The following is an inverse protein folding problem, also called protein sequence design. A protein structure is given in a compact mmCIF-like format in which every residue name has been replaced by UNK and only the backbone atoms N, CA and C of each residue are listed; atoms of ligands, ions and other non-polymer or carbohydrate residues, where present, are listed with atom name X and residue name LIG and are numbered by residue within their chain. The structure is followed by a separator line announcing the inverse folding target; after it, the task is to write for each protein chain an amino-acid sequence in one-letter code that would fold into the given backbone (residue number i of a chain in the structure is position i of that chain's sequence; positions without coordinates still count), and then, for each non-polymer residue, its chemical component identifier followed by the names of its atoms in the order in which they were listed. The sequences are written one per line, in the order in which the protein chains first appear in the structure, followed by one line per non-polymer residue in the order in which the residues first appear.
data_IF_659257144041
#
_entry.id   IF_659257144041
#
_cell.length_a   1.000
_cell.length_b   1.000
_cell.length_c   1.000
_cell.angle_alpha   90.00
_cell.angle_beta   90.00
_cell.angle_gamma   90.00
#
_symmetry.space_group_name_H-M   'P 1'
#
loop_
_entity.id
_entity.type
_entity.pdbx_description
1 polymer ?
#
# COMPACT_ATOMS: atom_id res chain seq x y z
N UNK A 1 -30.27 -29.13 22.18
CA UNK A 1 -30.58 -29.41 23.22
C UNK A 1 -30.56 -28.74 24.67
N UNK A 2 -31.06 -28.07 24.89
CA UNK A 2 -31.56 -27.03 26.32
C UNK A 2 -33.34 -27.60 26.58
N UNK A 3 -33.86 -27.51 25.61
CA UNK A 3 -35.83 -28.04 25.43
C UNK A 3 -35.88 -28.95 26.46
N UNK A 4 -35.23 -30.40 26.88
CA UNK A 4 -35.25 -30.95 27.46
C UNK A 4 -35.14 -30.86 28.80
N UNK A 5 -34.10 -30.55 29.38
CA UNK A 5 -33.73 -30.21 30.76
C UNK A 5 -34.10 -28.66 30.98
N UNK A 6 -35.31 -27.86 30.18
CA UNK A 6 -35.63 -26.72 30.41
C UNK A 6 -37.27 -27.79 31.38
N UNK A 7 -37.65 -28.52 30.64
CA UNK A 7 -38.63 -29.73 30.79
C UNK A 7 -38.62 -30.37 31.83
N UNK A 8 -37.29 -30.67 32.38
CA UNK A 8 -37.02 -32.03 33.25
C UNK A 8 -36.75 -30.90 34.89
N UNK A 9 -36.43 -29.41 34.33
CA UNK A 9 -36.35 -28.82 35.41
C UNK A 9 -37.42 -27.85 36.21
N UNK A 10 -38.49 -27.83 35.34
CA UNK A 10 -39.77 -27.16 35.16
C UNK A 10 -40.89 -28.58 36.40
N UNK A 11 -40.64 -29.95 35.74
CA UNK A 11 -41.32 -30.98 36.29
C UNK A 11 -40.77 -31.03 37.92
N UNK A 12 -39.71 -31.08 38.01
CA UNK A 12 -38.62 -31.03 39.49
C UNK A 12 -39.00 -29.85 40.35
N UNK A 13 -39.31 -28.55 40.10
CA UNK A 13 -39.76 -28.27 40.61
C UNK A 13 -41.41 -27.48 40.88
N UNK A 14 -42.21 -28.42 40.38
CA UNK A 14 -43.44 -29.00 40.59
C UNK A 14 -43.20 -30.06 42.31
N UNK A 15 -42.85 -30.85 41.66
CA UNK A 15 -42.48 -32.23 42.76
C UNK A 15 -41.90 -31.48 44.11
N UNK A 16 -40.91 -31.19 43.95
CA UNK A 16 -40.78 -30.14 45.10
C UNK A 16 -41.21 -28.79 45.69
N UNK A 17 -41.95 -28.23 45.11
CA UNK A 17 -43.03 -27.04 45.35
C UNK A 17 -42.57 -26.37 47.29
N UNK A 18 -42.99 -27.89 48.03
CA UNK A 18 -42.96 -27.23 49.34
C UNK A 18 -41.97 -27.21 49.98
N UNK A 19 -40.68 -27.54 49.60
CA UNK A 19 -39.56 -27.45 49.91
C UNK A 19 -38.72 -25.87 49.22
N UNK A 20 -39.35 -25.76 47.80
CA UNK A 20 -38.91 -24.38 47.23
C UNK A 20 -39.30 -23.30 48.32
N UNK A 21 -41.08 -23.43 48.74
CA UNK A 21 -41.42 -22.09 48.99
C UNK A 21 -41.26 -21.95 50.54
N UNK A 22 -40.60 -22.97 50.92
CA UNK A 22 -39.76 -22.76 52.52
C UNK A 22 -38.94 -22.57 52.52
N UNK A 23 -38.12 -22.26 51.49
CA UNK A 23 -36.77 -22.03 51.25
C UNK A 23 -36.69 -20.91 49.99
N UNK A 24 -37.69 -19.93 49.75
CA UNK A 24 -37.68 -19.08 48.42
C UNK A 24 -36.24 -18.10 48.31
N UNK A 25 -35.85 -17.58 49.52
CA UNK A 25 -34.75 -16.57 49.94
C UNK A 25 -33.61 -17.73 49.15
N UNK A 26 -32.92 -18.82 50.02
CA UNK A 26 -32.01 -19.61 49.17
C UNK A 26 -31.78 -19.72 47.54
N UNK A 27 -33.17 -20.51 47.57
CA UNK A 27 -33.11 -20.91 46.29
C UNK A 27 -32.99 -19.72 45.25
N UNK A 28 -33.61 -18.56 45.38
CA UNK A 28 -33.52 -17.24 45.04
C UNK A 28 -32.11 -16.59 44.34
N UNK A 29 -31.68 -16.52 45.83
CA UNK A 29 -29.64 -16.61 45.72
C UNK A 29 -28.93 -17.38 45.08
N UNK A 30 -28.88 -18.46 44.89
CA UNK A 30 -28.48 -19.75 44.47
C UNK A 30 -28.81 -19.34 42.96
N UNK A 31 -30.05 -19.45 42.37
CA UNK A 31 -30.28 -18.52 40.68
C UNK A 31 -29.74 -17.40 40.21
N UNK A 32 -29.82 -16.43 41.60
CA UNK A 32 -29.06 -15.54 40.84
C UNK A 32 -27.81 -15.48 40.14
N UNK A 33 -26.74 -16.19 41.95
CA UNK A 33 -25.31 -16.79 41.34
C UNK A 33 -24.94 -17.66 40.07
N UNK A 34 -25.91 -18.33 39.86
CA UNK A 34 -26.23 -19.07 38.51
C UNK A 34 -26.24 -18.40 37.19
N UNK A 35 -27.01 -17.22 37.09
CA UNK A 35 -27.32 -16.41 36.43
C UNK A 35 -25.84 -15.31 36.21
N UNK A 36 -25.31 -15.16 37.43
CA UNK A 36 -24.20 -13.92 37.16
C UNK A 36 -23.04 -14.94 36.56
N UNK A 37 -22.79 -16.22 37.04
CA UNK A 37 -22.00 -17.36 36.31
C UNK A 37 -22.00 -17.65 34.97
N UNK A 38 -23.50 -17.62 34.20
CA UNK A 38 -23.95 -17.65 33.38
C UNK A 38 -23.53 -16.99 32.48
N UNK A 39 -23.77 -15.69 33.14
CA UNK A 39 -23.33 -13.77 32.18
C UNK A 39 -21.65 -13.52 32.26
N UNK A 40 -21.25 -14.15 33.17
CA UNK A 40 -19.69 -14.50 32.91
C UNK A 40 -18.87 -15.66 31.75
N UNK A 41 -19.73 -16.26 31.73
CA UNK A 41 -19.47 -17.74 30.54
C UNK A 41 -19.48 -17.02 29.56
N UNK A 42 -20.82 -16.54 29.66
CA UNK A 42 -21.16 -15.72 28.00
C UNK A 42 -20.58 -14.55 27.61
N UNK A 43 -19.75 -13.59 28.95
CA UNK A 43 -19.07 -12.79 28.22
C UNK A 43 -17.28 -13.12 27.95
N UNK A 44 -17.37 -14.42 28.69
CA UNK A 44 -15.65 -14.96 28.32
C UNK A 44 -16.20 -15.53 26.77
N UNK A 45 -16.50 -16.11 26.65
CA UNK A 45 -16.62 -16.55 25.00
C UNK A 45 -16.59 -15.40 23.92
N UNK A 46 -17.57 -14.36 24.00
CA UNK A 46 -17.86 -13.01 23.47
C UNK A 46 -16.17 -12.84 23.66
N UNK A 47 -15.73 -12.50 24.71
CA UNK A 47 -14.28 -11.77 24.71
C UNK A 47 -13.46 -12.86 24.04
N UNK A 48 -13.31 -14.63 23.76
CA UNK A 48 -13.20 -15.32 23.06
C UNK A 48 -12.78 -15.18 21.50
N UNK A 49 -14.28 -14.82 21.00
CA UNK A 49 -14.57 -14.71 19.40
C UNK A 49 -13.81 -13.46 19.50
N UNK A 50 -14.07 -12.30 20.12
CA UNK A 50 -13.91 -10.81 19.48
C UNK A 50 -11.82 -11.02 19.25
N UNK A 51 -11.91 -11.46 19.87
CA UNK A 51 -10.13 -11.86 20.18
C UNK A 51 -9.83 -12.70 18.67
N UNK A 52 -10.74 -13.74 18.55
CA UNK A 52 -10.11 -14.22 17.23
C UNK A 52 -10.67 -13.37 15.92
N UNK A 53 -11.48 -13.05 16.00
CA UNK A 53 -11.80 -11.48 15.01
C UNK A 53 -11.10 -10.55 15.24
N UNK A 54 -10.10 -9.85 15.77
CA UNK A 54 -9.23 -9.21 15.72
C UNK A 54 -8.02 -9.74 15.30
N UNK A 55 -7.75 -10.91 15.77
CA UNK A 55 -6.49 -11.88 15.42
C UNK A 55 -6.73 -11.49 13.67
N UNK A 56 -7.70 -12.23 12.33
CA UNK A 56 -8.14 -12.39 11.88
C UNK A 56 -7.75 -10.92 10.64
N UNK A 57 -8.56 -10.15 11.20
CA UNK A 57 -8.46 -8.93 10.64
C UNK A 57 -7.48 -7.94 10.88
N UNK A 58 -6.42 -8.74 11.59
CA UNK A 58 -4.54 -8.20 11.59
C UNK A 58 -4.43 -8.69 10.70
N UNK A 59 -3.98 -10.18 10.21
CA UNK A 59 -3.77 -11.08 9.58
C UNK A 59 -4.57 -10.79 7.63
N UNK A 60 -6.01 -10.08 8.17
CA UNK A 60 -6.49 -9.66 6.52
C UNK A 60 -5.54 -8.28 6.41
N UNK A 61 -5.44 -7.71 7.09
CA UNK A 61 -4.80 -6.35 7.23
C UNK A 61 -3.37 -6.37 6.81
N UNK A 62 -2.70 -6.93 7.01
CA UNK A 62 -0.80 -7.56 6.74
C UNK A 62 -0.98 -8.20 5.43
N UNK A 63 -1.98 -9.29 5.21
CA UNK A 63 -1.91 -9.56 3.44
C UNK A 63 -2.59 -8.84 3.06
N UNK A 64 -3.61 -7.73 3.35
CA UNK A 64 -3.82 -6.62 1.78
C UNK A 64 -2.11 -5.63 2.26
N UNK A 65 -1.46 -5.43 3.16
CA UNK A 65 -0.79 -4.71 2.95
C UNK A 65 0.49 -5.01 1.71
N UNK A 66 0.62 -6.54 1.83
CA UNK A 66 1.48 -7.73 1.09
C UNK A 66 1.21 -7.66 -0.01
N UNK A 67 0.05 -7.49 -0.41
CA UNK A 67 -0.50 -7.25 -1.53
C UNK A 67 -0.55 -5.98 -2.32
N UNK A 68 -0.57 -4.78 -1.44
CA UNK A 68 -0.16 -3.29 -2.40
C UNK A 68 1.59 -3.38 -2.49
N UNK A 69 1.88 -3.78 -1.63
CA UNK A 69 3.61 -4.36 -1.62
C UNK A 69 4.18 -4.61 -2.90
N UNK A 70 3.47 -5.66 -3.14
CA UNK A 70 4.02 -6.84 -4.55
C UNK A 70 2.79 -5.83 -5.92
N UNK A 71 1.96 -5.56 -5.74
CA UNK A 71 1.67 -4.84 -6.43
C UNK A 71 2.24 -3.63 -7.37
N UNK A 72 2.65 -3.05 -6.28
CA UNK A 72 3.25 -2.04 -6.08
C UNK A 72 4.65 -2.06 -6.86
N UNK A 73 5.43 -3.20 -6.63
CA UNK A 73 6.70 -3.49 -7.19
C UNK A 73 6.58 -4.17 -8.74
N UNK A 74 5.91 -5.15 -8.39
CA UNK A 74 5.73 -5.61 -10.00
C UNK A 74 5.40 -4.36 -11.07
N UNK A 75 4.70 -3.49 -10.68
CA UNK A 75 4.68 -2.35 -12.19
C UNK A 75 5.66 -1.17 -11.78
N UNK A 76 6.05 -1.56 -10.65
CA UNK A 76 7.22 -0.59 -10.50
C UNK A 76 8.49 -1.58 -11.67
N UNK A 77 8.83 -2.35 -11.34
CA UNK A 77 9.58 -3.45 -12.13
C UNK A 77 9.33 -3.52 -14.04
N UNK A 78 7.89 -3.25 -14.10
CA UNK A 78 7.29 -3.37 -15.41
C UNK A 78 7.61 -1.93 -16.46
N UNK A 79 7.54 -0.72 -15.36
CA UNK A 79 8.12 0.53 -16.12
C UNK A 79 9.86 0.47 -16.24
N UNK A 80 10.35 -0.05 -14.93
CA UNK A 80 11.86 -0.33 -15.04
C UNK A 80 12.09 -1.18 -16.76
N UNK A 81 11.30 -2.10 -16.81
CA UNK A 81 11.64 -2.67 -17.94
C UNK A 81 11.49 -2.06 -19.27
N UNK A 82 10.58 -1.52 -19.43
CA UNK A 82 10.12 0.20 -20.09
C UNK A 82 11.25 0.77 -20.26
N UNK A 83 11.57 1.53 -19.22
CA UNK A 83 12.58 1.95 -19.29
C UNK A 83 13.98 1.53 -20.01
N UNK A 84 14.52 0.40 -19.84
CA UNK A 84 15.76 0.04 -20.28
C UNK A 84 15.26 -0.17 -21.67
N UNK A 85 14.23 -0.54 -22.54
CA UNK A 85 13.80 -0.48 -24.09
C UNK A 85 13.80 1.29 -24.89
N UNK A 86 12.89 1.99 -24.00
CA UNK A 86 13.42 3.61 -24.33
C UNK A 86 14.85 4.06 -23.98
N UNK A 87 15.51 3.99 -23.28
CA UNK A 87 16.93 4.50 -22.71
C UNK A 87 17.67 4.07 -24.31
N UNK A 88 17.26 2.28 -24.94
CA UNK A 88 18.11 2.27 -25.83
C UNK A 88 17.73 3.28 -27.08
N UNK A 89 16.39 3.22 -27.40
CA UNK A 89 15.68 3.76 -28.76
C UNK A 89 16.42 5.51 -28.84
N UNK A 90 16.47 5.78 -27.26
CA UNK A 90 17.09 7.60 -27.34
C UNK A 90 18.65 7.47 -27.03
N UNK A 91 19.33 6.90 -26.61
CA UNK A 91 20.68 6.37 -27.10
C UNK A 91 21.13 6.65 -28.79
N UNK A 92 20.24 5.52 -29.37
CA UNK A 92 20.46 5.68 -31.18
C UNK A 92 20.54 6.39 -31.74
N UNK A 93 19.21 7.33 -31.31
CA UNK A 93 18.92 8.66 -31.74
C UNK A 93 19.63 9.94 -31.54
N UNK A 94 20.56 9.46 -30.29
CA UNK A 94 21.32 10.91 -30.15
C UNK A 94 22.81 10.07 -31.11
N UNK A 95 22.95 9.25 -30.61
CA UNK A 95 24.23 8.77 -31.61
C UNK A 95 23.96 8.87 -32.90
N UNK A 96 22.92 8.48 -33.54
CA UNK A 96 22.34 8.84 -34.87
C UNK A 96 22.56 10.40 -35.39
N UNK A 97 22.17 11.47 -34.64
CA UNK A 97 22.30 12.65 -34.56
C UNK A 97 23.25 13.55 -34.26
N UNK A 98 24.95 12.57 -33.91
CA UNK A 98 25.86 13.25 -33.18
C UNK A 98 25.71 14.07 -32.62
N UNK A 99 24.84 14.71 -31.43
CA UNK A 99 24.82 15.06 -30.58
C UNK A 99 26.00 15.26 -29.73
N UNK A 100 26.46 16.28 -29.69
CA UNK A 100 27.82 16.75 -29.06
C UNK A 100 27.45 17.13 -27.53
N UNK A 101 26.90 16.17 -26.67
CA UNK A 101 26.64 16.40 -25.17
C UNK A 101 27.89 17.20 -24.89
N UNK A 102 29.38 17.01 -25.02
CA UNK A 102 30.16 18.15 -24.62
C UNK A 102 30.11 19.50 -24.83
N UNK A 103 29.29 19.87 -25.13
CA UNK A 103 29.42 21.26 -25.82
C UNK A 103 28.77 22.24 -24.42
N UNK A 104 30.14 23.06 -24.52
CA UNK A 104 29.45 24.28 -23.23
C UNK A 104 28.26 25.20 -23.52
N UNK A 105 27.72 25.21 -24.86
CA UNK A 105 26.47 26.26 -25.41
C UNK A 105 25.24 25.16 -25.06
N UNK A 106 24.30 25.08 -23.56
CA UNK A 106 23.27 24.82 -23.70
C UNK A 106 21.97 24.76 -24.78
N UNK A 107 21.94 25.66 -25.18
CA UNK A 107 21.09 25.82 -26.56
C UNK A 107 20.93 25.60 -27.63
N UNK A 108 22.81 24.68 -27.94
CA UNK A 108 22.89 24.07 -29.07
C UNK A 108 22.35 22.86 -28.99
N UNK A 109 22.61 21.84 -27.10
CA UNK A 109 22.45 21.52 -26.77
C UNK A 109 20.23 21.03 -27.01
N UNK A 110 20.10 21.92 -26.41
CA UNK A 110 18.32 21.56 -26.05
C UNK A 110 17.38 21.47 -27.58
N UNK A 111 17.57 22.51 -28.37
CA UNK A 111 17.30 22.29 -30.06
C UNK A 111 16.95 20.76 -30.68
N UNK A 112 18.14 20.12 -30.55
CA UNK A 112 18.43 19.25 -31.21
C UNK A 112 18.01 18.29 -30.21
N UNK A 113 17.96 18.09 -29.24
CA UNK A 113 16.95 16.97 -28.03
C UNK A 113 15.85 17.39 -27.77
N UNK A 114 14.88 18.33 -28.11
CA UNK A 114 13.68 18.55 -27.59
C UNK A 114 12.62 17.92 -29.00
N UNK A 115 13.65 18.46 -30.42
CA UNK A 115 12.93 18.02 -31.36
C UNK A 115 12.76 16.47 -31.69
N UNK A 116 13.46 15.40 -30.84
CA UNK A 116 13.53 14.19 -30.74
C UNK A 116 12.56 13.36 -30.13
N UNK A 117 11.14 12.15 -30.98
CA UNK A 117 10.30 12.42 -29.99
C UNK A 117 10.72 11.13 -29.06
N UNK A 118 11.45 10.28 -29.16
CA UNK A 118 11.91 9.19 -28.71
C UNK A 118 12.83 9.42 -27.72
N UNK A 119 13.50 10.88 -27.45
CA UNK A 119 13.97 11.41 -26.39
C UNK A 119 13.27 12.09 -25.36
N UNK A 120 12.02 12.64 -26.08
CA UNK A 120 10.80 13.29 -25.27
C UNK A 120 10.33 12.36 -24.84
N UNK A 121 9.91 11.15 -25.32
CA UNK A 121 9.08 9.75 -24.95
C UNK A 121 9.87 9.52 -23.91
N UNK A 122 11.20 9.10 -23.68
CA UNK A 122 12.33 8.67 -22.32
C UNK A 122 11.88 9.69 -21.38
N UNK A 123 12.05 10.84 -21.77
CA UNK A 123 11.96 11.66 -20.42
C UNK A 123 10.73 11.90 -19.13
N UNK A 124 9.15 11.46 -20.58
CA UNK A 124 8.07 11.67 -19.95
C UNK A 124 7.95 10.03 -19.24
N UNK A 125 8.17 9.40 -19.82
CA UNK A 125 8.61 8.04 -19.33
C UNK A 125 9.09 8.25 -17.98
N UNK A 126 10.37 8.64 -17.69
CA UNK A 126 11.16 8.76 -16.44
C UNK A 126 10.06 9.81 -15.41
N UNK A 127 9.56 10.88 -15.78
CA UNK A 127 8.18 11.48 -14.80
C UNK A 127 7.48 10.56 -14.69
N UNK A 128 6.89 9.04 -15.85
CA UNK A 128 5.98 8.98 -14.80
C UNK A 128 6.34 7.83 -13.96
N UNK A 129 7.73 7.69 -14.03
CA UNK A 129 8.04 6.42 -12.81
C UNK A 129 8.02 7.24 -11.90
N UNK A 130 8.39 8.68 -11.49
CA UNK A 130 8.45 9.13 -10.49
C UNK A 130 7.37 9.60 -9.22
N UNK A 131 6.60 10.64 -10.47
CA UNK A 131 5.00 10.14 -10.01
C UNK A 131 4.42 8.80 -9.59
N UNK A 132 4.77 7.39 -10.32
CA UNK A 132 3.96 6.35 -9.97
C UNK A 132 4.97 6.14 -8.07
N UNK A 133 5.93 6.32 -8.16
CA UNK A 133 6.63 6.03 -6.60
C UNK A 133 6.12 7.37 -6.04
N UNK A 134 5.68 8.76 -6.08
CA UNK A 134 5.34 9.41 -5.63
C UNK A 134 3.66 9.30 -5.16
N UNK A 135 2.74 9.30 -6.06
CA UNK A 135 1.54 8.97 -5.81
C UNK A 135 0.85 7.51 -5.60
N UNK A 136 1.27 6.05 -5.72
CA UNK A 136 1.30 4.70 -5.97
C UNK A 136 1.80 3.89 -4.69
N UNK A 137 2.38 5.05 -3.58
CA UNK A 137 3.38 4.16 -3.13
C UNK A 137 2.55 3.47 -2.11
N UNK A 138 2.71 2.42 -1.63
CA UNK A 138 1.97 0.98 -0.96
C UNK A 138 1.56 1.81 0.61
N UNK A 139 2.32 2.36 0.78
CA UNK A 139 2.44 3.00 2.27
C UNK A 139 1.39 4.46 2.42
N UNK A 140 0.88 4.74 3.30
CA UNK A 140 0.09 5.90 3.57
C UNK A 140 0.84 6.55 4.69
N UNK A 141 1.92 7.24 4.69
CA UNK A 141 2.77 7.97 5.52
C UNK A 141 4.15 8.08 5.14
N UNK A 142 5.16 8.90 5.76
CA UNK A 142 6.31 9.33 5.69
C UNK A 142 7.23 8.03 5.76
N UNK A 143 6.78 6.92 5.01
CA UNK A 143 7.86 5.97 4.63
C UNK A 143 9.29 6.22 3.49
N UNK A 144 9.85 7.89 3.98
CA UNK A 144 10.74 8.27 2.96
C UNK A 144 11.90 7.61 2.51
N UNK A 145 12.64 6.59 3.79
CA UNK A 145 13.82 5.72 3.36
C UNK A 145 13.58 4.54 2.21
N UNK A 146 12.49 4.05 2.66
CA UNK A 146 12.11 2.86 1.68
C UNK A 146 11.65 3.84 -0.06
N UNK A 147 10.58 4.86 0.01
CA UNK A 147 10.38 5.48 -1.12
C UNK A 147 11.91 6.09 -1.84
N UNK A 148 12.59 6.36 -0.94
CA UNK A 148 13.63 6.82 -1.49
C UNK A 148 14.90 5.48 -2.35
N UNK A 149 14.96 4.48 -1.76
CA UNK A 149 15.35 3.50 -2.05
C UNK A 149 14.77 3.14 -3.71
N UNK A 150 13.66 3.15 -3.95
CA UNK A 150 13.03 2.97 -5.37
C UNK A 150 13.47 4.16 -5.99
N UNK A 151 13.27 5.52 -5.50
CA UNK A 151 14.25 6.78 -6.45
C UNK A 151 15.76 6.21 -6.71
N UNK A 152 16.36 5.77 -5.68
CA UNK A 152 17.90 5.65 -6.15
C UNK A 152 18.04 4.78 -6.89
N UNK A 153 17.15 3.17 -6.95
CA UNK A 153 17.22 2.23 -8.15
C UNK A 153 17.31 3.41 -9.44
N UNK A 154 16.37 3.69 -9.68
CA UNK A 154 15.62 4.01 -11.07
C UNK A 154 16.75 5.30 -10.83
N UNK A 155 17.42 6.12 -10.31
CA UNK A 155 18.73 7.13 -10.96
C UNK A 155 20.24 6.12 -11.10
N UNK A 156 20.24 5.13 -10.12
CA UNK A 156 21.18 4.30 -10.52
C UNK A 156 21.27 3.65 -11.91
N UNK A 157 20.35 3.10 -12.61
CA UNK A 157 19.96 2.64 -13.58
C UNK A 157 20.15 3.60 -15.01
N UNK A 158 19.88 5.01 -14.44
CA UNK A 158 19.83 5.97 -15.90
C UNK A 158 21.63 6.08 -16.14
N UNK A 159 21.78 6.16 -17.46
CA UNK A 159 23.41 5.97 -17.73
C UNK A 159 23.59 8.46 -17.59
N UNK A 160 24.24 8.32 -16.99
CA UNK A 160 25.75 9.96 -17.08
C UNK A 160 24.44 10.81 -17.90
N UNK A 161 24.99 10.19 -19.43
CA UNK A 161 24.54 10.96 -20.44
C UNK A 161 22.34 11.17 -20.77
N UNK A 162 21.95 10.18 -19.98
CA UNK A 162 20.85 10.45 -20.23
C UNK A 162 20.24 11.16 -18.73
N UNK A 163 21.18 11.28 -17.63
CA UNK A 163 20.73 11.93 -16.76
C UNK A 163 21.10 13.95 -17.23
N UNK A 164 22.42 14.02 -18.12
CA UNK A 164 22.25 15.10 -18.68
C UNK A 164 20.80 15.66 -19.42
N UNK A 165 20.75 14.81 -20.00
CA UNK A 165 19.17 14.68 -21.19
C UNK A 165 18.26 15.12 -20.05
N UNK A 166 18.14 14.63 -19.17
CA UNK A 166 16.74 14.58 -18.50
C UNK A 166 16.97 16.49 -17.62
N UNK A 167 18.11 16.41 -17.48
CA UNK A 167 18.44 17.82 -16.92
C UNK A 167 18.04 18.91 -18.06
N UNK A 168 18.64 18.98 -19.42
CA UNK A 168 18.33 19.76 -20.11
C UNK A 168 16.80 20.04 -20.48
N UNK A 169 16.06 18.80 -19.94
CA UNK A 169 14.74 19.18 -20.23
C UNK A 169 14.13 19.47 -19.30
N UNK A 170 14.28 19.24 -17.89
CA UNK A 170 14.18 20.28 -16.78
C UNK A 170 14.73 21.66 -16.82
N UNK A 171 15.52 22.04 -17.08
CA UNK A 171 16.20 23.42 -17.54
C UNK A 171 15.19 23.77 -18.83
N UNK A 172 14.30 24.79 -17.71
CA UNK A 172 12.55 25.74 -18.67
C UNK A 172 13.34 27.20 -19.73
N UNK A 173 14.43 26.30 -20.64
CA UNK A 173 14.92 27.42 -21.61
C UNK A 173 14.44 27.99 -22.61
N UNK A 174 13.16 27.39 -23.18
CA UNK A 174 12.33 27.67 -23.55
C UNK A 174 10.64 27.18 -23.27
N UNK A 175 9.56 28.39 -23.09
CA UNK A 175 8.08 28.23 -22.81
C UNK A 175 7.46 27.62 -23.36
N UNK A 176 8.15 26.46 -25.07
CA UNK A 176 7.71 26.19 -25.65
C UNK A 176 6.91 24.44 -25.31
N UNK A 177 7.65 23.90 -24.51
CA UNK A 177 6.56 22.20 -23.59
C UNK A 177 6.85 22.71 -22.42
N UNK A 178 5.33 22.35 -21.93
CA UNK A 178 5.34 22.32 -20.33
C UNK A 178 5.91 21.19 -19.77
N UNK A 179 7.09 20.48 -19.88
CA UNK A 179 7.28 19.58 -19.29
C UNK A 179 7.64 19.61 -17.77
N UNK A 180 6.54 19.37 -16.82
CA UNK A 180 6.96 19.26 -15.16
C UNK A 180 8.02 19.20 -14.85
N UNK A 181 8.76 20.10 -14.85
CA UNK A 181 10.89 20.29 -14.31
C UNK A 181 10.25 19.62 -12.41
N UNK A 182 9.62 20.74 -11.99
CA UNK A 182 9.62 21.17 -10.89
C UNK A 182 9.60 19.27 -10.23
N UNK A 183 9.02 17.90 -10.98
CA UNK A 183 9.41 16.63 -10.87
C UNK A 183 10.51 15.91 -10.29
N UNK A 184 11.59 16.82 -11.60
CA UNK A 184 12.75 16.49 -12.04
C UNK A 184 13.87 16.64 -10.39
N UNK A 185 13.61 17.62 -10.45
CA UNK A 185 14.25 18.50 -8.71
C UNK A 185 13.94 17.33 -7.47
N UNK A 186 14.84 16.32 -7.57
CA UNK A 186 14.71 15.34 -6.37
C UNK A 186 16.24 15.26 -5.68
#
# INVERSE_FOLDING_TARGET
MPFLIFIIILLLTVIFWDWVVLNGQTVGTLATAFAFIATAWNAYEARKSAKAAFSALQLTTESLFEMRKSAFKQWFDSLLNQHDALCLLAKQIIDKHKINLNSDELHRLYYPLVKQHEVIQYVKHIINIFEYVDSSFYIDGECLKEKRAYVSQLIFKIPPQMKLIIAIFGLKIDCCEHINSEKLCC
#
